data_IF_103476877043
#
_entry.id   IF_103476877043
#
_cell.length_a   1.000
_cell.length_b   1.000
_cell.length_c   1.000
_cell.angle_alpha   90.00
_cell.angle_beta   90.00
_cell.angle_gamma   90.00
#
_symmetry.space_group_name_H-M   'P 1'
#
loop_
_entity.id
_entity.type
_entity.pdbx_description
1 polymer ?
#
# COMPACT_ATOMS: atom_id res chain seq x y z
N UNK A 1 9.13 15.63 8.18
CA UNK A 1 7.58 15.27 8.50
C UNK A 1 6.72 15.59 7.80
N UNK A 2 6.28 16.17 7.01
CA UNK A 2 5.42 16.89 6.04
C UNK A 2 5.47 15.45 4.87
N UNK A 3 6.15 15.41 4.65
CA UNK A 3 6.37 13.91 3.54
C UNK A 3 6.11 12.63 4.20
N UNK A 4 6.32 12.37 5.43
CA UNK A 4 5.72 11.16 5.71
C UNK A 4 4.28 11.47 6.23
N UNK A 5 3.81 12.40 6.42
CA UNK A 5 2.62 12.27 6.76
C UNK A 5 1.44 12.67 4.93
N UNK A 6 2.39 12.82 3.73
CA UNK A 6 2.06 12.50 2.46
C UNK A 6 2.04 11.52 1.95
N UNK A 7 2.94 10.49 2.44
CA UNK A 7 2.30 8.82 1.96
C UNK A 7 0.92 8.08 2.02
N UNK A 8 0.11 9.25 3.15
CA UNK A 8 -1.10 8.83 3.02
C UNK A 8 -1.64 7.61 4.08
N UNK A 9 -3.04 6.66 3.66
CA UNK A 9 -3.22 5.59 4.48
C UNK A 9 -3.11 4.25 3.60
N UNK A 10 -2.93 3.21 4.72
CA UNK A 10 -2.60 1.91 4.01
C UNK A 10 -3.89 1.51 4.24
N UNK A 11 -4.56 0.38 3.80
CA UNK A 11 -5.55 -0.75 3.90
C UNK A 11 -4.98 -2.26 3.51
N UNK A 12 -5.45 -2.83 4.61
CA UNK A 12 -5.61 -4.46 3.97
C UNK A 12 -6.88 -4.38 3.01
N UNK A 13 -6.74 -5.18 2.02
CA UNK A 13 -7.45 -5.60 1.17
C UNK A 13 -9.07 -6.09 1.68
N UNK A 14 -10.21 -5.14 1.62
CA UNK A 14 -11.52 -5.31 2.38
C UNK A 14 -11.67 -4.98 3.26
N UNK A 15 -10.78 -4.42 4.07
CA UNK A 15 -10.81 -3.58 5.39
C UNK A 15 -11.24 -1.67 5.03
N UNK A 16 -11.76 -1.38 5.64
CA UNK A 16 -12.63 -0.36 5.73
C UNK A 16 -11.60 0.88 6.58
N UNK A 17 -11.10 0.19 7.54
CA UNK A 17 -10.57 1.04 8.76
C UNK A 17 -8.82 1.32 8.27
N UNK A 18 -8.32 2.44 8.15
CA UNK A 18 -6.70 2.44 7.51
C UNK A 18 -5.58 2.49 8.70
N UNK A 19 -4.55 2.08 8.14
CA UNK A 19 -3.49 2.24 9.00
C UNK A 19 -2.43 3.90 8.57
N UNK A 20 -1.89 4.50 9.14
CA UNK A 20 -1.89 5.68 8.90
C UNK A 20 0.27 5.36 8.64
N UNK A 21 0.22 5.96 7.66
CA UNK A 21 1.72 6.13 7.41
C UNK A 21 3.11 5.55 8.18
N UNK A 22 4.14 5.37 7.96
CA UNK A 22 5.41 5.15 9.12
C UNK A 22 5.52 6.79 9.67
N UNK A 23 6.10 6.76 10.64
CA UNK A 23 7.37 7.74 11.56
C UNK A 23 8.07 7.80 11.22
N UNK A 24 8.79 7.20 10.32
CA UNK A 24 10.59 7.26 9.79
C UNK A 24 10.31 7.02 8.65
N UNK A 25 11.29 7.43 7.67
CA UNK A 25 11.59 7.08 6.06
C UNK A 25 12.69 5.95 6.13
N UNK A 26 12.49 4.90 6.80
CA UNK A 26 13.44 3.69 6.92
C UNK A 26 12.13 2.75 6.84
N UNK A 27 12.51 2.26 5.38
CA UNK A 27 12.14 0.55 5.90
C UNK A 27 12.40 0.22 6.91
N UNK A 28 11.71 -0.22 7.58
CA UNK A 28 11.87 -1.08 9.19
C UNK A 28 12.36 -2.25 9.00
N UNK A 29 13.88 -1.96 9.22
CA UNK A 29 14.92 -2.70 9.43
C UNK A 29 14.32 -4.28 10.36
N UNK A 30 12.82 -4.44 10.88
CA UNK A 30 13.00 -5.03 12.00
C UNK A 30 12.58 -4.56 13.43
N UNK A 31 12.42 -3.29 13.08
CA UNK A 31 12.55 -3.10 15.05
C UNK A 31 11.03 -2.58 15.61
N UNK A 32 10.18 -1.40 14.63
CA UNK A 32 8.70 -1.67 14.72
C UNK A 32 7.97 -1.84 13.81
N UNK A 33 6.87 -2.45 13.31
CA UNK A 33 5.93 -1.54 12.86
C UNK A 33 4.94 -0.33 13.15
N UNK A 34 5.53 0.85 13.74
CA UNK A 34 5.56 2.29 13.81
C UNK A 34 4.55 2.66 12.98
N UNK A 35 3.90 3.20 13.51
CA UNK A 35 2.53 4.10 12.38
C UNK A 35 2.74 5.65 13.21
N UNK A 36 3.05 6.99 11.99
CA UNK A 36 2.96 8.31 12.36
C UNK A 36 1.89 8.79 13.03
N UNK A 37 2.18 9.39 14.26
CA UNK A 37 1.16 10.05 14.51
C UNK A 37 1.73 11.59 14.89
N UNK A 38 0.87 12.74 14.08
CA UNK A 38 1.14 14.17 14.39
C UNK A 38 1.68 14.95 15.79
N UNK A 39 0.74 14.36 16.37
CA UNK A 39 1.16 14.75 17.90
C UNK A 39 2.32 14.21 18.31
N UNK A 40 2.54 12.71 18.49
CA UNK A 40 3.16 12.06 19.66
C UNK A 40 4.29 11.44 18.76
N UNK A 41 4.39 11.88 17.40
CA UNK A 41 5.52 11.22 16.74
C UNK A 41 5.44 9.68 16.34
N UNK A 42 5.06 8.92 17.34
CA UNK A 42 5.05 7.28 16.67
C UNK A 42 3.90 6.87 17.79
N UNK A 43 3.17 5.99 16.99
CA UNK A 43 2.11 4.94 18.06
C UNK A 43 3.09 3.85 17.16
N UNK A 44 2.71 2.58 18.02
CA UNK A 44 3.14 1.48 17.86
C UNK A 44 1.52 0.43 17.43
N UNK A 45 2.09 0.12 16.16
CA UNK A 45 1.55 -0.84 15.66
C UNK A 45 1.46 -2.59 16.16
N UNK A 46 -0.15 -2.62 16.95
CA UNK A 46 -0.66 -3.56 17.33
C UNK A 46 -0.44 -5.16 15.97
N UNK A 47 -0.32 -5.97 16.54
CA UNK A 47 -0.98 -7.19 15.82
C UNK A 47 -1.34 -8.25 16.15
N UNK A 48 -2.21 -8.90 15.15
CA UNK A 48 -2.50 -10.66 15.29
C UNK A 48 -2.33 -11.22 14.42
N UNK A 49 -2.61 -12.31 14.56
CA UNK A 49 -2.18 -13.54 13.32
C UNK A 49 -3.85 -13.76 13.19
N UNK A 50 -3.96 -13.90 11.75
CA UNK A 50 -5.52 -14.51 11.13
C UNK A 50 -5.66 -15.32 11.48
N UNK A 51 -6.88 -15.77 12.19
CA UNK A 51 -7.58 -17.45 12.42
C UNK A 51 -8.84 -17.26 12.50
N UNK A 52 -10.14 -18.26 12.56
CA UNK A 52 -11.59 -18.13 12.54
C UNK A 52 -11.44 -17.20 13.42
N UNK A 53 -11.04 -16.57 14.75
CA UNK A 53 -11.56 -15.91 15.49
C UNK A 53 -11.27 -14.06 14.60
N UNK A 54 -10.26 -14.30 14.51
CA UNK A 54 -9.48 -12.71 14.16
C UNK A 54 -9.47 -12.53 12.92
N UNK A 55 -9.55 -13.20 12.11
CA UNK A 55 -9.24 -13.11 10.48
C UNK A 55 -10.92 -12.70 9.98
N UNK A 56 -11.60 -12.27 10.44
CA UNK A 56 -12.95 -12.10 10.36
C UNK A 56 -13.48 -10.19 10.08
N UNK A 57 -14.56 -10.38 9.49
CA UNK A 57 -14.63 -8.77 9.08
C UNK A 57 -15.44 -7.98 10.41
N UNK A 58 -16.29 -8.72 11.17
CA UNK A 58 -16.41 -8.03 12.39
C UNK A 58 -15.50 -7.65 13.62
N UNK A 59 -14.45 -8.83 13.63
CA UNK A 59 -13.28 -8.80 14.59
C UNK A 59 -12.74 -7.19 13.94
N UNK A 60 -11.88 -7.34 12.71
CA UNK A 60 -11.51 -5.83 12.35
C UNK A 60 -12.53 -4.68 12.24
N UNK A 61 -13.65 -4.35 12.37
CA UNK A 61 -14.22 -3.55 12.46
C UNK A 61 -14.34 -3.17 14.10
N UNK A 62 -13.91 -3.88 14.93
CA UNK A 62 -14.28 -3.71 16.77
C UNK A 62 -12.22 -3.75 16.89
N UNK A 63 -11.66 -3.88 16.06
CA UNK A 63 -10.44 -4.06 16.50
C UNK A 63 -9.71 -3.01 15.10
N UNK A 64 -10.28 -1.70 15.27
CA UNK A 64 -10.16 -0.93 13.67
C UNK A 64 -7.91 -0.84 14.14
N UNK A 65 -7.40 -0.56 14.69
CA UNK A 65 -5.81 -0.34 15.48
C UNK A 65 -5.08 -1.92 14.91
N UNK A 66 -5.65 -2.91 14.89
CA UNK A 66 -4.83 -4.17 14.95
C UNK A 66 -4.47 -4.34 13.49
N UNK A 67 -3.08 -4.81 13.31
CA UNK A 67 -3.03 -5.10 12.05
C UNK A 67 -3.74 -6.77 12.01
N UNK A 68 -4.25 -7.38 11.40
CA UNK A 68 -3.98 -8.58 11.12
C UNK A 68 -3.31 -9.41 10.20
N UNK A 69 -2.41 -10.06 10.37
CA UNK A 69 -1.26 -10.55 9.80
C UNK A 69 -1.63 -12.33 9.11
N UNK A 70 -0.95 -11.94 7.88
CA UNK A 70 -1.70 -13.37 7.06
C UNK A 70 -0.84 -14.80 7.60
N UNK A 71 -0.65 -15.81 8.08
CA UNK A 71 0.12 -16.72 8.28
C UNK A 71 0.02 -17.63 6.97
N UNK A 72 0.87 -18.55 6.76
CA UNK A 72 0.90 -20.14 6.18
C UNK A 72 -0.68 -20.50 5.52
N UNK A 73 -1.21 -20.54 7.29
CA UNK A 73 -2.78 -21.59 7.37
C UNK A 73 -3.68 -20.42 7.01
N UNK A 74 -3.65 -19.48 6.58
CA UNK A 74 -4.77 -18.22 6.15
C UNK A 74 -4.11 -17.60 4.63
N UNK A 75 -3.29 -18.56 3.63
CA UNK A 75 -2.90 -18.37 2.49
C UNK A 75 -2.06 -17.11 2.95
N UNK A 76 -1.49 -16.14 3.96
CA UNK A 76 -1.27 -14.99 3.89
C UNK A 76 -2.56 -13.93 3.70
N UNK A 77 -4.08 -13.82 4.10
CA UNK A 77 -5.07 -13.56 3.67
C UNK A 77 -5.36 -12.75 5.46
N UNK A 78 -5.31 -11.80 5.71
CA UNK A 78 -6.09 -11.56 6.83
C UNK A 78 -7.68 -12.06 6.94
N UNK A 79 -8.20 -12.19 6.27
CA UNK A 79 -9.31 -12.26 6.02
C UNK A 79 -9.68 -14.03 6.14
N UNK A 80 -9.56 -14.98 7.32
CA UNK A 80 -9.83 -16.44 7.32
C UNK A 80 -10.49 -16.69 5.82
N UNK A 81 -11.64 -16.43 5.88
CA UNK A 81 -12.89 -16.92 4.87
C UNK A 81 -12.23 -16.92 3.46
N UNK A 82 -11.64 -16.04 3.22
CA UNK A 82 -10.90 -15.28 1.84
C UNK A 82 -12.43 -14.73 0.84
N UNK A 83 -13.00 -13.81 1.95
CA UNK A 83 -14.13 -12.97 1.49
C UNK A 83 -13.83 -12.34 0.30
N UNK A 84 -13.95 -12.75 -0.90
CA UNK A 84 -13.73 -11.84 -2.05
C UNK A 84 -15.05 -10.65 -2.39
N UNK A 85 -16.32 -10.66 -1.50
CA UNK A 85 -16.99 -9.84 -1.23
C UNK A 85 -17.27 -8.45 -0.98
N UNK A 86 -16.26 -8.66 -0.15
CA UNK A 86 -15.74 -7.23 0.66
C UNK A 86 -15.48 -5.85 0.45
N UNK A 87 -15.17 -5.91 -0.80
CA UNK A 87 -14.93 -5.41 -2.38
C UNK A 87 -15.05 -5.55 -3.44
N UNK A 88 -15.56 -4.48 -4.17
CA UNK A 88 -15.99 -5.58 -5.43
C UNK A 88 -16.45 -3.68 -6.68
N UNK A 89 -17.40 -4.30 -7.57
CA UNK A 89 -17.60 -3.45 -8.73
C UNK A 89 -18.89 -2.36 -8.13
N UNK A 90 -19.40 -2.84 -6.87
CA UNK A 90 -20.04 -1.54 -6.04
C UNK A 90 -19.81 -1.42 -4.96
N UNK A 91 -19.77 -0.43 -4.12
CA UNK A 91 -19.50 0.09 -2.74
C UNK A 91 -20.15 -0.68 -1.80
N UNK A 92 -19.40 -1.29 -1.23
CA UNK A 92 -19.72 -2.66 -0.20
C UNK A 92 -19.79 -1.22 1.62
N UNK A 93 -20.23 -1.97 2.55
CA UNK A 93 -19.95 -1.28 3.85
C UNK A 93 -18.81 -1.28 4.07
N UNK A 94 -17.48 -1.88 3.49
CA UNK A 94 -16.37 -2.14 3.93
C UNK A 94 -15.50 -1.07 3.07
N UNK A 95 -15.79 -0.69 2.19
CA UNK A 95 -15.11 0.13 1.20
C UNK A 95 -14.78 0.98 2.23
N UNK A 96 -13.67 1.54 1.87
CA UNK A 96 -12.95 3.21 2.48
C UNK A 96 -13.29 4.31 2.28
N UNK A 97 -13.77 3.92 0.54
CA UNK A 97 -13.68 5.66 0.04
C UNK A 97 -15.19 6.24 0.43
N UNK A 98 -15.38 7.55 0.40
CA UNK A 98 -16.44 8.31 0.64
C UNK A 98 -17.64 8.05 -0.24
N UNK A 99 -19.03 8.29 0.57
CA UNK A 99 -19.86 7.93 -0.25
C UNK A 99 -19.99 8.42 -1.72
N UNK A 100 -20.71 8.02 -2.76
CA UNK A 100 -20.58 8.65 -4.21
C UNK A 100 -19.50 7.88 -5.03
N UNK A 101 -18.13 7.33 -4.12
CA UNK A 101 -16.80 6.94 -4.36
C UNK A 101 -16.94 5.34 -4.06
N UNK A 102 -16.29 4.61 -4.84
CA UNK A 102 -15.94 3.28 -4.23
C UNK A 102 -13.74 2.86 -4.88
N UNK A 103 -13.33 1.90 -4.24
CA UNK A 103 -11.65 1.89 -4.78
C UNK A 103 -11.94 1.69 -5.85
N UNK A 104 -11.01 2.01 -6.88
CA UNK A 104 -11.09 2.30 -8.34
C UNK A 104 -10.58 0.21 -8.86
N UNK A 105 -11.13 -0.02 -9.25
CA UNK A 105 -10.94 -0.95 -10.33
C UNK A 105 -9.60 -1.35 -11.08
N UNK A 106 -9.03 -2.69 -11.88
CA UNK A 106 -8.00 -2.14 -12.16
C UNK A 106 -7.98 -1.66 -13.46
N UNK A 107 -9.25 -1.59 -14.27
CA UNK A 107 -9.52 -1.02 -15.73
C UNK A 107 -9.06 0.34 -15.75
N UNK A 108 -9.55 0.77 -14.18
CA UNK A 108 -9.27 2.44 -14.00
C UNK A 108 -7.69 2.83 -14.09
N UNK A 109 -6.68 1.82 -13.93
CA UNK A 109 -5.33 1.93 -13.83
C UNK A 109 -4.84 1.42 -15.56
N UNK A 110 -5.47 1.03 -16.42
CA UNK A 110 -5.21 0.19 -17.07
C UNK A 110 -4.49 1.49 -18.49
N UNK A 111 -3.64 1.22 -18.67
CA UNK A 111 -3.10 2.72 -19.63
C UNK A 111 -1.94 3.59 -19.15
N UNK A 112 -2.16 3.66 -18.12
CA UNK A 112 -1.11 4.00 -17.74
C UNK A 112 0.73 4.05 -17.61
N UNK A 113 1.09 4.88 -17.95
CA UNK A 113 2.49 4.81 -18.28
C UNK A 113 3.36 5.89 -17.22
N UNK A 114 4.55 5.52 -17.15
CA UNK A 114 5.77 6.19 -17.00
C UNK A 114 6.24 7.00 -18.29
N UNK A 115 5.83 8.53 -17.99
CA UNK A 115 6.29 9.64 -18.83
C UNK A 115 7.80 9.23 -18.94
N UNK A 116 8.49 8.38 -19.84
CA UNK A 116 10.08 8.78 -19.81
C UNK A 116 10.57 8.29 -18.65
N UNK A 117 12.21 7.99 -18.79
CA UNK A 117 13.11 7.88 -18.24
C UNK A 117 12.99 8.90 -16.55
N UNK A 118 12.77 8.45 -15.42
CA UNK A 118 12.21 9.83 -14.26
C UNK A 118 13.89 10.38 -14.64
N UNK A 119 13.84 11.71 -14.71
CA UNK A 119 14.55 12.65 -14.49
C UNK A 119 15.27 12.70 -13.21
N UNK A 120 16.84 12.98 -12.33
CA UNK A 120 17.29 12.98 -11.28
C UNK A 120 16.23 13.95 -10.76
N UNK A 121 15.14 14.93 -10.87
CA UNK A 121 14.64 15.65 -10.44
C UNK A 121 13.37 15.47 -9.70
N UNK A 122 13.06 14.39 -10.51
CA UNK A 122 11.75 13.58 -9.79
C UNK A 122 11.74 12.60 -8.83
N UNK A 123 13.51 12.07 -7.92
CA UNK A 123 13.53 11.89 -6.83
C UNK A 123 12.69 12.16 -5.79
N UNK A 124 13.06 13.67 -6.01
CA UNK A 124 12.56 15.06 -4.88
C UNK A 124 11.15 15.01 -4.58
N UNK A 125 10.22 14.11 -5.76
CA UNK A 125 8.73 14.21 -5.18
C UNK A 125 8.36 13.07 -5.03
N UNK A 126 9.02 12.02 -3.98
CA UNK A 126 8.30 11.26 -3.43
C UNK A 126 7.28 10.22 -4.10
N UNK A 127 6.91 10.34 -5.45
CA UNK A 127 6.02 9.68 -6.30
C UNK A 127 6.70 9.95 -7.16
N UNK A 128 5.66 9.13 -8.36
CA UNK A 128 5.14 9.49 -9.93
C UNK A 128 4.00 10.09 -10.50
N UNK A 129 4.40 10.92 -11.70
CA UNK A 129 3.40 11.20 -12.28
C UNK A 129 3.15 10.24 -13.75
N UNK A 130 2.30 9.76 -13.53
CA UNK A 130 1.67 8.54 -14.60
C UNK A 130 0.90 8.84 -15.39
N UNK A 131 0.59 8.76 -16.88
CA UNK A 131 0.23 8.99 -17.87
C UNK A 131 -0.62 8.64 -18.35
N UNK A 132 -1.83 8.25 -19.07
CA UNK A 132 -2.18 7.59 -20.33
C UNK A 132 -2.54 9.15 -21.35
N UNK A 133 -3.51 8.46 -22.25
CA UNK A 133 -3.09 9.60 -23.27
C UNK A 133 -4.26 10.55 -23.54
N UNK A 134 -4.96 10.77 -22.06
CA UNK A 134 -5.76 12.03 -21.72
C UNK A 134 -5.98 12.51 -20.59
N UNK A 135 -4.82 11.89 -19.97
CA UNK A 135 -4.83 12.33 -18.58
C UNK A 135 -3.61 12.18 -17.66
N UNK A 136 -3.31 12.56 -16.94
CA UNK A 136 -2.23 12.66 -15.91
C UNK A 136 -2.28 12.65 -14.55
N UNK A 137 -1.79 11.97 -13.73
CA UNK A 137 -1.94 11.58 -12.37
C UNK A 137 -0.87 11.69 -11.57
N UNK A 138 -0.93 12.03 -9.95
CA UNK A 138 0.40 12.11 -8.99
C UNK A 138 0.49 10.87 -8.18
N UNK A 139 1.01 9.55 -8.65
CA UNK A 139 1.08 8.51 -7.39
C UNK A 139 2.35 8.68 -6.47
N UNK A 140 1.85 8.12 -5.54
CA UNK A 140 3.08 8.49 -4.39
C UNK A 140 3.97 6.70 -4.38
N UNK A 141 5.04 6.82 -4.26
CA UNK A 141 5.69 5.85 -3.92
C UNK A 141 6.12 5.33 -2.56
N UNK A 142 4.70 4.93 -1.83
CA UNK A 142 4.74 4.73 -0.76
C UNK A 142 5.22 3.38 0.01
N UNK A 143 5.39 2.46 -1.05
CA UNK A 143 5.67 0.92 -0.33
C UNK A 143 4.41 0.26 -0.28
N UNK A 144 4.32 -0.68 1.04
CA UNK A 144 3.92 -1.48 1.21
C UNK A 144 3.94 -1.75 2.99
N UNK A 145 2.81 -2.05 3.49
CA UNK A 145 3.12 -2.88 4.91
C UNK A 145 2.76 -4.59 4.43
N UNK A 146 4.06 -4.85 5.36
CA UNK A 146 3.98 -6.43 5.03
C UNK A 146 2.59 -6.92 5.65
N UNK A 147 2.30 -8.52 4.60
CA UNK A 147 1.05 -9.11 5.23
C UNK A 147 1.83 -9.94 6.57
N UNK A 148 2.92 -10.21 7.03
CA UNK A 148 3.36 -11.27 8.06
C UNK A 148 3.79 -9.99 8.97
N UNK A 149 3.39 -8.98 9.26
CA UNK A 149 4.19 -8.05 10.40
C UNK A 149 3.93 -6.58 10.56
N UNK A 150 2.84 -6.44 9.47
CA UNK A 150 2.96 -4.51 9.15
C UNK A 150 3.78 -3.91 8.95
N UNK A 151 4.76 -4.32 8.92
CA UNK A 151 6.12 -3.37 8.48
C UNK A 151 6.36 -2.96 6.97
N UNK A 152 6.21 -1.37 7.38
CA UNK A 152 6.87 -0.83 6.07
C UNK A 152 8.22 -1.60 4.89
N UNK A 153 7.65 -1.65 3.86
CA UNK A 153 8.62 -2.12 2.54
C UNK A 153 8.89 -1.07 1.35
N UNK A 154 10.08 -0.97 0.88
CA UNK A 154 10.14 -0.33 -0.13
C UNK A 154 9.66 1.45 -0.41
N UNK A 155 9.33 2.08 0.84
CA UNK A 155 8.84 3.22 0.52
C UNK A 155 10.05 4.56 -0.26
N UNK A 156 9.76 5.22 -0.46
CA UNK A 156 10.47 6.13 -1.18
C UNK A 156 10.91 7.20 0.12
N UNK A 157 12.45 7.12 0.30
CA UNK A 157 13.13 7.91 1.06
C UNK A 157 13.89 8.79 0.63
N UNK A 158 13.28 10.20 0.55
CA UNK A 158 14.34 11.58 -0.21
C UNK A 158 15.95 11.43 0.93
N UNK A 159 16.15 11.29 2.02
CA UNK A 159 17.51 11.49 2.49
C UNK A 159 18.49 10.57 1.77
N UNK A 160 19.45 11.58 0.98
CA UNK A 160 20.57 11.40 0.30
C UNK A 160 21.04 10.17 1.04
N UNK A 161 21.76 9.61 -0.10
CA UNK A 161 22.19 8.36 -0.08
C UNK A 161 22.99 8.65 1.20
N UNK A 162 24.56 9.63 1.30
CA UNK A 162 25.34 9.65 1.91
C UNK A 162 25.16 9.96 3.85
N UNK A 163 23.68 10.66 3.87
CA UNK A 163 23.39 10.31 5.22
C UNK A 163 22.66 9.60 5.73
N UNK A 164 22.22 8.03 4.71
CA UNK A 164 21.76 7.17 5.16
C UNK A 164 22.44 5.52 5.74
N UNK A 165 24.13 6.09 6.36
CA UNK A 165 24.64 5.87 6.81
C UNK A 165 25.30 4.18 7.23
N UNK A 166 24.04 3.66 6.95
CA UNK A 166 24.35 2.18 7.18
C UNK A 166 23.49 1.49 5.96
N UNK A 167 23.19 1.09 5.08
CA UNK A 167 22.87 0.42 3.93
C UNK A 167 23.28 0.44 2.92
N UNK A 168 24.13 -0.43 2.48
CA UNK A 168 24.77 -0.78 0.95
C UNK A 168 24.32 -1.70 0.41
N UNK A 169 22.71 -1.87 1.08
CA UNK A 169 21.70 -3.04 -0.09
C UNK A 169 20.94 -2.08 -0.67
N UNK A 170 20.69 -0.48 0.25
CA UNK A 170 19.42 0.23 -0.49
C UNK A 170 19.99 1.18 -1.54
N UNK A 171 20.78 0.88 -2.04
CA UNK A 171 21.36 1.61 -3.57
C UNK A 171 20.33 0.91 -4.74
N UNK A 172 20.16 -0.22 -4.05
CA UNK A 172 19.51 -1.26 -5.43
C UNK A 172 18.21 -1.70 -5.09
N UNK A 173 17.59 -0.86 -3.83
CA UNK A 173 16.00 -1.70 -3.34
C UNK A 173 15.40 -0.90 -4.61
N UNK A 174 14.69 -0.98 -5.21
CA UNK A 174 13.37 -0.23 -5.88
C UNK A 174 12.42 0.17 -5.10
N UNK A 175 11.85 1.80 -5.27
CA UNK A 175 11.07 2.41 -4.56
C UNK A 175 9.43 1.48 -5.44
N UNK A 176 8.32 1.82 -4.37
CA UNK A 176 7.14 0.87 -4.82
C UNK A 176 6.16 1.66 -4.56
N UNK A 177 5.08 2.20 -5.90
CA UNK A 177 3.97 2.60 -5.32
C UNK A 177 2.93 1.51 -5.52
N UNK A 178 1.95 1.28 -4.46
CA UNK A 178 1.26 -0.31 -4.66
C UNK A 178 -0.27 0.51 -4.18
N UNK A 179 -1.06 0.19 -4.88
CA UNK A 179 -2.60 0.89 -4.74
C UNK A 179 -3.04 -0.81 -5.22
N UNK A 180 -4.04 -1.36 -3.72
CA UNK A 180 -5.05 -1.95 -3.83
C UNK A 180 -6.27 -1.61 -5.31
N UNK A 181 -6.81 -2.89 -6.00
CA UNK A 181 -7.80 -2.69 -6.63
C UNK A 181 -8.86 -3.04 -6.42
N UNK A 182 -10.45 -2.84 -6.26
CA UNK A 182 -11.86 -3.41 -5.57
C UNK A 182 -11.77 -4.53 -6.31
N UNK A 183 -10.96 -5.04 -7.09
CA UNK A 183 -11.24 -6.71 -7.96
C UNK A 183 -11.02 -7.73 -6.66
N UNK A 184 -11.84 -8.70 -6.85
CA UNK A 184 -11.10 -9.99 -6.25
C UNK A 184 -10.57 -10.82 -6.61
N UNK A 185 -9.17 -11.12 -6.40
CA UNK A 185 -8.70 -12.02 -7.40
C UNK A 185 -8.97 -13.69 -6.84
N UNK A 186 -8.15 -14.35 -7.18
CA UNK A 186 -8.37 -16.09 -6.72
C UNK A 186 -8.06 -16.17 -5.15
N UNK A 187 -8.90 -17.02 -4.36
CA UNK A 187 -7.99 -17.31 -3.22
C UNK A 187 -8.03 -15.98 -2.21
N UNK A 188 -6.88 -16.24 -1.56
CA UNK A 188 -6.26 -15.21 -0.64
C UNK A 188 -5.65 -14.05 -1.19
N UNK A 189 -5.91 -13.79 -2.56
CA UNK A 189 -4.72 -12.78 -3.18
C UNK A 189 -6.12 -11.29 -3.96
N UNK A 190 -5.69 -10.49 -4.41
CA UNK A 190 -6.20 -9.58 -4.92
C UNK A 190 -5.12 -8.72 -5.77
N UNK A 191 -6.01 -8.38 -6.84
CA UNK A 191 -4.81 -7.33 -7.70
C UNK A 191 -4.52 -6.31 -7.41
N UNK A 192 -3.34 -5.92 -7.82
CA UNK A 192 -2.72 -4.03 -7.09
C UNK A 192 -2.17 -3.40 -8.58
N UNK A 193 -2.49 -2.23 -8.43
CA UNK A 193 -1.99 -1.48 -9.25
C UNK A 193 -0.44 -1.45 -8.41
N UNK A 194 0.57 -1.93 -9.65
CA UNK A 194 2.10 -1.61 -9.12
C UNK A 194 2.67 -0.69 -9.81
N UNK A 195 4.04 0.33 -9.80
CA UNK A 195 4.84 0.88 -10.07
C UNK A 195 6.07 0.47 -9.31
N UNK A 196 7.09 0.41 -9.83
CA UNK A 196 8.46 0.54 -9.31
C UNK A 196 9.69 1.45 -9.83
N UNK A 197 10.79 1.45 -9.23
CA UNK A 197 11.42 2.55 -9.44
C UNK A 197 13.28 2.22 -9.32
N UNK A 198 14.04 2.02 -10.14
CA UNK A 198 15.24 1.69 -9.15
C UNK A 198 16.07 3.18 -10.08
N UNK A 199 17.12 3.92 -9.26
CA UNK A 199 18.01 4.72 -9.47
C UNK A 199 19.00 4.32 -10.12
N UNK A 200 19.25 3.50 -9.35
CA UNK A 200 20.81 3.12 -10.42
C UNK A 200 21.00 2.51 -11.55
N UNK A 201 19.32 2.01 -11.82
CA UNK A 201 19.77 1.38 -13.28
C UNK A 201 18.65 2.37 -14.51
N UNK A 202 17.97 3.30 -13.69
CA UNK A 202 16.97 4.25 -14.51
C UNK A 202 15.83 3.67 -15.07
N UNK A 203 15.84 2.64 -14.28
CA UNK A 203 14.49 1.60 -14.52
C UNK A 203 13.45 1.70 -13.69
N UNK A 204 12.26 1.11 -14.62
CA UNK A 204 10.82 1.73 -13.95
C UNK A 204 9.76 0.62 -14.58
N UNK A 205 8.75 -0.08 -14.08
CA UNK A 205 8.04 -0.79 -14.82
C UNK A 205 6.24 -0.25 -13.72
N UNK A 206 5.07 -0.31 -15.01
CA UNK A 206 4.14 0.04 -14.57
C UNK A 206 3.21 -1.22 -14.76
N UNK A 207 2.65 -1.88 -13.88
CA UNK A 207 1.27 -2.90 -13.92
C UNK A 207 0.45 -2.87 -13.10
N UNK A 208 -1.07 -3.45 -13.60
CA UNK A 208 -2.46 -2.54 -13.13
C UNK A 208 -3.28 -4.00 -11.99
N UNK A 209 -2.74 -5.26 -12.79
CA UNK A 209 -3.22 -6.34 -12.11
C UNK A 209 -2.75 -7.63 -11.28
N UNK A 210 -1.57 -6.74 -10.59
CA UNK A 210 -0.11 -7.91 -9.83
C UNK A 210 -0.63 -8.17 -8.95
N UNK A 211 -1.00 -9.73 -8.62
CA UNK A 211 -1.62 -10.27 -7.66
C UNK A 211 -0.84 -10.35 -6.21
N UNK A 212 -1.50 -9.90 -4.97
CA UNK A 212 -0.71 -9.57 -3.52
C UNK A 212 -1.53 -10.55 -2.60
N UNK A 213 -0.86 -11.25 -1.64
CA UNK A 213 -1.67 -12.11 -0.47
C UNK A 213 -2.47 -10.46 0.07
N UNK A 214 -3.55 -10.30 0.43
CA UNK A 214 -4.61 -9.64 0.88
C UNK A 214 -4.62 -8.96 2.33
N UNK A 215 -3.43 -9.95 2.90
CA UNK A 215 -2.82 -8.86 4.25
C UNK A 215 -1.96 -7.68 4.27
N UNK A 216 -1.60 -7.39 3.16
CA UNK A 216 -0.67 -6.71 3.02
C UNK A 216 -1.42 -5.27 3.25
N UNK A 217 -1.04 -4.15 3.53
CA UNK A 217 -1.85 -3.01 3.53
C UNK A 217 -0.97 -2.11 2.86
N UNK A 218 -2.07 -1.35 1.34
CA UNK A 218 -1.56 -0.87 0.51
C UNK A 218 -2.53 0.28 0.91
N UNK A 219 -1.85 1.23 0.10
CA UNK A 219 -2.97 2.62 -0.33
C UNK A 219 -4.07 2.27 -1.31
N UNK A 220 -5.11 2.93 -1.47
CA UNK A 220 -6.37 3.21 -2.83
C UNK A 220 -6.27 4.13 -3.10
N UNK A 221 -7.20 4.18 -4.64
CA UNK A 221 -7.37 5.26 -5.06
C UNK A 221 -8.56 5.45 -5.10
N UNK A 222 -9.78 6.16 -5.15
CA UNK A 222 -11.12 6.15 -5.18
C UNK A 222 -11.71 6.64 -6.73
N UNK A 223 -12.61 6.15 -7.29
CA UNK A 223 -13.06 6.34 -8.51
C UNK A 223 -14.80 6.72 -8.43
N UNK A 224 -15.37 7.65 -8.85
CA UNK A 224 -16.87 8.09 -9.01
C UNK A 224 -17.35 6.79 -9.14
N UNK A 225 -18.58 6.48 -8.43
CA UNK A 225 -19.87 5.63 -8.63
C UNK A 225 -20.76 5.71 -9.93
N UNK A 226 -20.47 5.20 -10.45
CA UNK A 226 -21.65 5.41 -11.96
C UNK A 226 -22.95 4.88 -11.73
#
# INVERSE_FOLDING_TARGET
DEILASYGLYYQWGRKDPFIGPSTYRADNGSSASMYNAKSGTVKLESVESDAETGTADYAVQHPLEYITGTADSDYDWAWSHDGALWGESKTVNDPCPYGWRVAPSEAFEGLTISGTPAAADYDKFGWTLTDDVSQSFFVGAGRRRYDNGMILNIYNPVPAEAQSRNTATEAQPWEGLYWTSDAGSGAQSPAFYFWFEKKTSGGNVEYDVPYARANGMQVRCVREK
#
